data_IF_892837154240
#
_entry.id   IF_892837154240
#
_cell.length_a   1.000
_cell.length_b   1.000
_cell.length_c   1.000
_cell.angle_alpha   90.00
_cell.angle_beta   90.00
_cell.angle_gamma   90.00
#
_symmetry.space_group_name_H-M   'P 1'
#
loop_
_entity.id
_entity.type
_entity.pdbx_description
1 polymer ?
2 polymer ?
3 polymer ?
4 non-polymer ?
5 water ?
#
# COMPACT_ATOMS: atom_id res chain seq x y z
N UNK A 7 7.54 16.83 -1.77
CA UNK A 7 7.96 18.33 -1.64
C UNK A 7 8.53 18.37 -0.25
N UNK A 8 7.62 17.91 0.56
CA UNK A 8 7.81 17.66 1.96
C UNK A 8 7.46 16.19 2.16
N UNK A 9 7.16 15.61 0.99
CA UNK A 9 6.76 14.20 0.86
C UNK A 9 7.82 13.26 1.42
N UNK A 10 7.31 12.21 2.03
CA UNK A 10 8.13 11.11 2.57
C UNK A 10 8.85 11.45 3.89
N UNK A 11 8.55 12.61 4.44
CA UNK A 11 9.14 13.01 5.74
C UNK A 11 8.01 12.99 6.79
N UNK A 12 8.07 11.99 7.65
CA UNK A 12 7.04 11.78 8.69
C UNK A 12 7.13 12.83 9.80
N UNK A 13 6.01 13.36 10.14
CA UNK A 13 6.04 14.44 11.28
C UNK A 13 6.53 13.85 12.50
N UNK A 14 6.24 12.56 12.83
CA UNK A 14 6.58 11.95 14.11
C UNK A 14 7.90 11.19 14.07
N UNK A 15 8.60 11.24 12.96
CA UNK A 15 9.88 10.52 12.86
C UNK A 15 10.96 11.43 12.22
N UNK A 16 11.02 11.48 10.90
CA UNK A 16 12.06 12.27 10.21
C UNK A 16 12.04 13.76 10.62
N UNK A 17 10.84 14.32 10.72
CA UNK A 17 10.67 15.75 11.04
C UNK A 17 11.25 16.09 12.44
N UNK A 18 11.23 15.10 13.31
CA UNK A 18 11.73 15.25 14.71
C UNK A 18 13.08 14.56 14.93
N UNK A 19 13.56 13.95 13.86
CA UNK A 19 14.83 13.20 13.87
C UNK A 19 14.78 12.02 14.84
N UNK A 20 13.64 11.36 14.81
CA UNK A 20 13.38 10.14 15.59
C UNK A 20 13.27 8.99 14.60
N UNK A 21 13.82 7.86 14.96
CA UNK A 21 13.78 6.67 14.09
C UNK A 21 12.77 5.68 14.62
N UNK A 22 12.09 5.01 13.70
CA UNK A 22 11.14 3.97 14.11
C UNK A 22 11.97 2.74 14.44
N UNK A 23 11.31 1.77 15.01
CA UNK A 23 12.00 0.58 15.56
C UNK A 23 12.58 -0.38 14.51
N UNK A 24 12.21 -0.31 13.26
CA UNK A 24 12.76 -1.29 12.32
C UNK A 24 13.29 -0.68 11.01
N UNK A 25 13.32 0.63 10.92
CA UNK A 25 13.78 1.25 9.67
C UNK A 25 15.28 0.99 9.43
N UNK A 26 15.99 0.66 10.50
CA UNK A 26 17.43 0.35 10.42
C UNK A 26 17.64 -0.92 9.58
N UNK A 27 16.67 -1.82 9.70
CA UNK A 27 16.70 -3.11 8.98
C UNK A 27 16.73 -2.86 7.48
N UNK A 28 16.01 -1.84 7.06
CA UNK A 28 15.93 -1.46 5.65
C UNK A 28 17.29 -0.92 5.19
N UNK A 29 17.78 0.02 5.98
CA UNK A 29 19.07 0.68 5.70
C UNK A 29 20.20 -0.35 5.58
N UNK A 30 20.17 -1.32 6.47
CA UNK A 30 21.21 -2.36 6.53
C UNK A 30 21.18 -3.28 5.30
N UNK A 31 20.06 -3.25 4.59
CA UNK A 31 19.86 -4.11 3.40
C UNK A 31 20.30 -3.37 2.11
N UNK A 32 20.40 -2.06 2.20
CA UNK A 32 20.84 -1.21 1.06
C UNK A 32 22.37 -1.18 1.07
N UNK A 33 22.92 -2.22 0.50
CA UNK A 33 24.38 -2.47 0.51
C UNK A 33 25.09 -2.02 -0.75
N UNK B 1 -1.66 -8.43 6.95
CA UNK B 1 -0.24 -8.82 7.04
C UNK B 1 -0.03 -10.03 7.97
N UNK B 2 0.77 -10.98 7.49
CA UNK B 2 1.13 -12.19 8.24
C UNK B 2 2.56 -12.10 8.76
N UNK B 3 2.71 -12.38 10.03
CA UNK B 3 4.03 -12.39 10.70
C UNK B 3 4.66 -11.00 10.73
N UNK B 4 3.80 -10.02 10.87
CA UNK B 4 4.22 -8.62 10.99
C UNK B 4 4.18 -8.24 12.46
N UNK B 5 4.06 -6.96 12.70
CA UNK B 5 3.97 -6.42 14.06
C UNK B 5 3.17 -5.11 14.00
N UNK B 6 2.64 -4.73 15.14
CA UNK B 6 1.85 -3.50 15.25
C UNK B 6 2.71 -2.32 14.80
N UNK B 7 2.10 -1.46 14.03
CA UNK B 7 2.78 -0.25 13.57
C UNK B 7 2.84 0.75 14.71
N UNK B 8 3.87 1.56 14.68
CA UNK B 8 4.03 2.63 15.66
C UNK B 8 3.11 3.78 15.23
N UNK B 9 2.78 4.64 16.16
CA UNK B 9 1.90 5.78 15.86
C UNK B 9 2.60 6.73 14.88
N UNK B 10 1.90 7.00 13.79
CA UNK B 10 2.37 7.91 12.72
C UNK B 10 3.55 7.31 11.93
N UNK B 11 3.66 6.01 11.98
CA UNK B 11 4.76 5.28 11.30
C UNK B 11 4.56 5.26 9.77
N UNK B 12 3.31 5.27 9.37
CA UNK B 12 2.92 5.24 7.94
C UNK B 12 1.87 6.23 7.72
N UNK B 13 2.15 7.54 7.76
CA UNK B 13 1.11 8.55 7.73
C UNK B 13 0.49 8.78 6.40
N UNK B 14 0.94 8.09 5.31
CA UNK B 14 0.36 8.09 4.06
C UNK B 14 -0.61 6.92 3.87
N UNK B 15 -0.70 6.08 4.90
CA UNK B 15 -1.61 4.91 4.86
C UNK B 15 -3.06 5.35 4.76
N UNK B 16 -3.75 4.74 3.82
CA UNK B 16 -5.18 5.02 3.59
C UNK B 16 -5.96 3.73 3.57
N UNK B 17 -7.16 3.82 4.10
CA UNK B 17 -8.10 2.69 4.15
C UNK B 17 -9.28 2.99 3.24
N UNK B 18 -9.48 2.09 2.30
CA UNK B 18 -10.62 2.15 1.38
C UNK B 18 -11.76 1.39 2.08
N UNK B 19 -12.81 2.13 2.33
CA UNK B 19 -13.95 1.63 3.12
C UNK B 19 -15.24 1.70 2.30
N UNK B 20 -15.90 0.55 2.26
CA UNK B 20 -17.20 0.41 1.60
C UNK B 20 -18.27 0.94 2.54
N UNK B 21 -19.12 1.77 2.00
CA UNK B 21 -20.17 2.42 2.80
C UNK B 21 -21.17 1.42 3.37
N UNK B 22 -21.58 0.49 2.54
CA UNK B 22 -22.61 -0.48 2.96
C UNK B 22 -22.60 -1.72 2.11
N UNK B 23 -22.40 -2.89 2.67
CA UNK B 23 -22.17 -3.08 4.09
C UNK B 23 -20.78 -2.53 4.49
N UNK B 24 -20.68 -2.04 5.70
CA UNK B 24 -19.52 -1.20 6.14
C UNK B 24 -18.35 -2.16 6.28
N UNK B 25 -17.37 -2.05 5.43
CA UNK B 25 -16.23 -2.96 5.53
C UNK B 25 -15.00 -2.39 4.87
N UNK B 26 -13.88 -2.95 5.27
CA UNK B 26 -12.60 -2.59 4.69
C UNK B 26 -12.49 -3.26 3.35
N UNK B 27 -12.20 -2.46 2.36
CA UNK B 27 -12.09 -2.99 1.00
C UNK B 27 -10.64 -3.26 0.64
N UNK B 28 -9.80 -2.29 0.95
CA UNK B 28 -8.38 -2.39 0.65
C UNK B 28 -7.60 -1.28 1.31
N UNK B 29 -6.32 -1.35 1.08
CA UNK B 29 -5.38 -0.33 1.52
C UNK B 29 -5.18 0.62 0.36
N UNK B 30 -4.51 1.69 0.65
CA UNK B 30 -4.20 2.74 -0.33
C UNK B 30 -3.14 3.65 0.28
N UNK B 31 -2.73 4.62 -0.49
CA UNK B 31 -1.71 5.57 -0.03
C UNK B 31 -2.02 6.98 -0.52
N UNK B 32 -1.62 7.92 0.31
CA UNK B 32 -1.80 9.36 0.07
C UNK B 32 -0.54 9.92 -0.60
N UNK B 33 -0.69 10.45 -1.81
CA UNK B 33 0.47 10.96 -2.57
C UNK B 33 0.42 12.49 -2.77
N UNK B 34 -0.61 13.09 -2.22
CA UNK B 34 -0.83 14.54 -2.26
C UNK B 34 -2.06 14.83 -1.41
N UNK B 35 -2.43 16.07 -1.28
CA UNK B 35 -3.57 16.39 -0.42
C UNK B 35 -4.91 16.07 -1.10
N UNK B 36 -4.87 15.60 -2.34
CA UNK B 36 -6.14 15.30 -3.03
C UNK B 36 -6.06 14.07 -3.94
N UNK B 37 -4.97 13.34 -3.85
CA UNK B 37 -4.81 12.13 -4.68
C UNK B 37 -4.38 10.94 -3.82
N UNK B 38 -5.09 9.85 -4.06
CA UNK B 38 -4.84 8.58 -3.39
C UNK B 38 -4.57 7.50 -4.44
N UNK B 39 -3.54 6.73 -4.15
CA UNK B 39 -3.06 5.64 -5.02
C UNK B 39 -3.46 4.28 -4.41
N UNK B 40 -3.91 3.40 -5.29
CA UNK B 40 -4.32 2.04 -4.88
C UNK B 40 -4.25 1.09 -6.07
N UNK B 41 -4.62 -0.14 -5.80
CA UNK B 41 -4.63 -1.19 -6.83
C UNK B 41 -5.97 -1.14 -7.56
N UNK B 42 -5.89 -1.29 -8.86
CA UNK B 42 -7.06 -1.23 -9.74
C UNK B 42 -8.09 -2.32 -9.38
N UNK B 43 -7.59 -3.48 -9.03
CA UNK B 43 -8.45 -4.64 -8.72
C UNK B 43 -9.25 -4.42 -7.44
N UNK B 44 -8.91 -3.37 -6.72
CA UNK B 44 -9.62 -3.00 -5.49
C UNK B 44 -10.92 -2.30 -5.84
N UNK B 45 -10.97 -1.81 -7.07
CA UNK B 45 -12.13 -1.07 -7.59
C UNK B 45 -12.82 -1.82 -8.73
N UNK B 46 -12.03 -2.55 -9.50
CA UNK B 46 -12.56 -3.26 -10.67
C UNK B 46 -11.94 -4.66 -10.81
N UNK B 47 -12.81 -5.65 -10.62
CA UNK B 47 -12.47 -7.06 -10.79
C UNK B 47 -13.78 -7.89 -11.19
N UNK B 48 -14.02 -7.81 -12.48
CA UNK B 48 -15.23 -8.54 -13.05
C UNK B 48 -15.29 -9.93 -12.78
N UNK B 49 -14.35 -10.85 -12.57
CA UNK B 49 -14.47 -12.18 -12.21
C UNK B 49 -15.26 -12.32 -10.91
N UNK B 50 -15.20 -11.32 -10.04
CA UNK B 50 -15.83 -11.48 -8.71
C UNK B 50 -17.00 -10.51 -8.59
N UNK B 51 -17.32 -9.95 -9.75
CA UNK B 51 -18.41 -8.98 -9.93
C UNK B 51 -18.18 -7.74 -9.08
N UNK B 52 -16.96 -7.28 -9.13
CA UNK B 52 -16.53 -6.07 -8.42
C UNK B 52 -16.30 -4.95 -9.42
N UNK B 53 -17.07 -3.90 -9.22
CA UNK B 53 -17.00 -2.68 -10.05
C UNK B 53 -17.63 -1.52 -9.28
N UNK B 54 -16.85 -1.03 -8.34
CA UNK B 54 -17.27 0.08 -7.46
C UNK B 54 -17.18 1.42 -8.20
N UNK B 55 -18.16 2.25 -7.89
CA UNK B 55 -18.22 3.62 -8.41
C UNK B 55 -17.81 4.54 -7.26
N UNK B 56 -17.72 5.81 -7.55
CA UNK B 56 -17.27 6.82 -6.57
C UNK B 56 -18.05 6.77 -5.25
N UNK B 57 -19.37 6.95 -5.32
CA UNK B 57 -20.23 7.05 -4.12
C UNK B 57 -20.38 5.74 -3.34
N UNK B 58 -19.76 4.68 -3.81
CA UNK B 58 -19.83 3.40 -3.09
C UNK B 58 -18.78 3.37 -1.97
N UNK B 59 -17.80 4.23 -2.14
CA UNK B 59 -16.63 4.25 -1.25
C UNK B 59 -16.40 5.57 -0.51
N UNK B 60 -15.50 5.40 0.43
CA UNK B 60 -14.97 6.44 1.32
C UNK B 60 -13.49 6.15 1.57
N UNK B 61 -12.76 7.19 1.88
CA UNK B 61 -11.33 7.07 2.18
C UNK B 61 -11.09 7.58 3.61
N UNK B 62 -10.49 6.71 4.41
CA UNK B 62 -10.17 7.01 5.82
C UNK B 62 -8.65 7.13 5.96
N UNK B 63 -8.23 8.35 6.26
CA UNK B 63 -6.82 8.71 6.37
C UNK B 63 -6.43 9.08 7.82
N UNK B 64 -5.22 8.66 8.16
CA UNK B 64 -4.59 8.93 9.48
C UNK B 64 -5.01 7.90 10.53
N UNK B 65 -5.43 6.74 10.07
CA UNK B 65 -5.91 5.66 10.96
C UNK B 65 -4.76 4.79 11.48
N UNK B 66 -5.07 4.13 12.58
CA UNK B 66 -4.17 3.18 13.26
C UNK B 66 -5.00 1.93 13.62
N UNK B 67 -6.02 2.17 14.42
CA UNK B 67 -6.96 1.10 14.80
C UNK B 67 -7.76 0.75 13.55
N UNK B 68 -8.03 -0.52 13.40
CA UNK B 68 -8.72 -1.03 12.21
C UNK B 68 -10.22 -0.73 12.21
N UNK B 69 -10.89 -0.96 13.33
CA UNK B 69 -12.36 -0.86 13.38
C UNK B 69 -12.93 0.39 14.08
N UNK B 70 -12.18 0.95 15.01
CA UNK B 70 -12.69 2.10 15.79
C UNK B 70 -12.68 3.39 14.97
N UNK B 71 -13.61 4.27 15.30
CA UNK B 71 -13.63 5.61 14.71
C UNK B 71 -12.69 6.47 15.56
N UNK B 72 -11.58 6.82 14.97
CA UNK B 72 -10.52 7.55 15.67
C UNK B 72 -10.76 9.06 15.60
N UNK B 73 -11.64 9.44 16.49
CA UNK B 73 -12.10 10.82 16.71
C UNK B 73 -10.90 11.76 16.93
N UNK B 74 -10.97 12.88 16.22
CA UNK B 74 -9.95 13.94 16.31
C UNK B 74 -8.61 13.53 15.67
N UNK B 75 -8.59 12.38 15.02
CA UNK B 75 -7.35 11.89 14.42
C UNK B 75 -7.54 11.55 12.95
N UNK B 76 -8.38 10.58 12.69
CA UNK B 76 -8.63 10.16 11.30
C UNK B 76 -9.58 11.16 10.62
N UNK B 77 -9.36 11.29 9.33
CA UNK B 77 -10.16 12.16 8.45
C UNK B 77 -10.82 11.29 7.39
N UNK B 78 -12.06 11.58 7.11
CA UNK B 78 -12.81 10.81 6.10
C UNK B 78 -13.05 11.70 4.89
N UNK B 79 -12.73 11.15 3.73
CA UNK B 79 -12.87 11.85 2.46
C UNK B 79 -13.70 11.04 1.46
N UNK B 80 -14.49 11.78 0.72
CA UNK B 80 -15.33 11.21 -0.35
C UNK B 80 -14.55 11.31 -1.65
N UNK B 81 -14.93 10.48 -2.59
CA UNK B 81 -14.25 10.43 -3.88
C UNK B 81 -14.96 11.28 -4.92
N UNK B 82 -14.14 12.00 -5.65
CA UNK B 82 -14.61 12.85 -6.73
C UNK B 82 -14.61 12.06 -8.04
N UNK B 83 -13.54 11.29 -8.23
CA UNK B 83 -13.38 10.49 -9.45
C UNK B 83 -12.31 9.41 -9.27
N UNK B 84 -12.60 8.30 -9.92
CA UNK B 84 -11.71 7.13 -9.96
C UNK B 84 -11.10 7.03 -11.36
N UNK B 85 -9.83 6.73 -11.40
CA UNK B 85 -9.09 6.55 -12.66
C UNK B 85 -8.31 5.26 -12.60
N UNK B 86 -8.70 4.35 -13.45
CA UNK B 86 -8.07 3.04 -13.54
C UNK B 86 -7.16 3.02 -14.76
N UNK B 87 -6.00 2.44 -14.62
CA UNK B 87 -5.09 2.35 -15.76
C UNK B 87 -5.89 1.78 -16.94
N UNK B 88 -5.77 2.39 -18.14
CA UNK B 88 -6.47 1.93 -19.34
C UNK B 88 -6.07 0.56 -19.79
N UNK B 89 -4.80 0.21 -19.52
CA UNK B 89 -4.41 -1.17 -19.90
C UNK B 89 -4.26 -2.12 -18.70
N UNK B 90 -5.05 -1.88 -17.66
CA UNK B 90 -5.09 -2.77 -16.47
C UNK B 90 -5.67 -4.11 -16.96
N UNK B 91 -4.91 -5.17 -16.76
CA UNK B 91 -5.28 -6.51 -17.25
C UNK B 91 -5.90 -7.38 -16.14
N UNK B 92 -7.21 -7.26 -16.00
CA UNK B 92 -7.97 -8.02 -14.99
C UNK B 92 -8.35 -9.41 -15.53
N UNK B 93 -8.25 -9.55 -16.84
CA UNK B 93 -8.62 -10.79 -17.51
C UNK B 93 -7.62 -11.92 -17.25
N UNK B 94 -6.35 -11.55 -17.18
CA UNK B 94 -5.29 -12.55 -17.07
C UNK B 94 -4.47 -12.51 -15.76
N UNK B 95 -3.53 -11.58 -15.66
CA UNK B 95 -2.57 -11.58 -14.53
C UNK B 95 -2.45 -10.27 -13.72
N UNK B 96 -3.45 -9.42 -13.79
CA UNK B 96 -3.45 -8.16 -13.02
C UNK B 96 -2.30 -7.23 -13.42
N UNK B 97 -1.88 -7.32 -14.66
CA UNK B 97 -0.81 -6.45 -15.19
C UNK B 97 -1.30 -5.00 -15.12
N UNK B 98 -0.43 -4.15 -14.61
CA UNK B 98 -0.71 -2.71 -14.45
C UNK B 98 -1.87 -2.50 -13.47
N UNK B 99 -1.74 -3.17 -12.34
CA UNK B 99 -2.73 -3.11 -11.26
C UNK B 99 -2.54 -1.83 -10.45
N UNK B 100 -3.07 -0.75 -11.01
CA UNK B 100 -2.94 0.58 -10.40
C UNK B 100 -4.14 1.45 -10.78
N UNK B 101 -4.46 2.35 -9.87
CA UNK B 101 -5.57 3.29 -10.03
C UNK B 101 -5.40 4.47 -9.07
N UNK B 102 -5.93 5.59 -9.50
CA UNK B 102 -5.89 6.84 -8.74
C UNK B 102 -7.31 7.27 -8.39
N UNK B 103 -7.42 7.90 -7.25
CA UNK B 103 -8.69 8.41 -6.74
C UNK B 103 -8.51 9.87 -6.32
N UNK B 104 -9.26 10.74 -6.97
CA UNK B 104 -9.23 12.18 -6.67
C UNK B 104 -10.27 12.47 -5.58
N UNK B 105 -9.80 13.14 -4.54
CA UNK B 105 -10.64 13.48 -3.38
C UNK B 105 -11.51 14.70 -3.67
N UNK B 106 -12.70 14.68 -3.09
CA UNK B 106 -13.66 15.76 -3.26
C UNK B 106 -13.04 17.08 -2.78
N UNK B 107 -12.38 17.03 -1.64
CA UNK B 107 -11.67 18.21 -1.10
C UNK B 107 -10.31 17.78 -0.51
N UNK B 108 -9.34 18.64 -0.51
CA UNK B 108 -8.05 18.34 0.09
C UNK B 108 -8.17 17.96 1.54
N UNK B 109 -7.31 16.97 1.93
CA UNK B 109 -7.34 16.53 3.31
C UNK B 109 -6.23 17.35 4.00
N UNK B 110 -6.43 17.70 5.23
CA UNK B 110 -5.42 18.49 5.97
C UNK B 110 -4.36 17.56 6.55
N UNK B 111 -3.11 17.91 6.31
CA UNK B 111 -2.00 17.13 6.85
C UNK B 111 -1.89 17.39 8.34
N UNK B 112 -1.40 16.38 9.03
CA UNK B 112 -1.22 16.41 10.48
C UNK B 112 -0.08 15.48 10.84
N UNK B 113 0.02 15.21 12.12
CA UNK B 113 1.05 14.32 12.64
C UNK B 113 0.81 12.87 12.17
N UNK B 114 -0.41 12.60 11.79
CA UNK B 114 -0.85 11.24 11.41
C UNK B 114 -1.22 11.13 9.92
N UNK B 115 -1.18 12.25 9.24
CA UNK B 115 -1.53 12.32 7.81
C UNK B 115 -0.47 13.13 7.05
N UNK B 116 0.16 12.47 6.08
CA UNK B 116 1.26 13.08 5.31
C UNK B 116 1.58 12.20 4.09
N UNK B 117 1.87 12.83 2.97
CA UNK B 117 1.95 12.06 1.74
C UNK B 117 3.36 11.42 1.65
N UNK B 118 3.38 10.28 0.91
CA UNK B 118 4.64 9.58 0.57
C UNK B 118 5.08 10.08 -0.81
N UNK B 119 6.36 9.91 -1.09
CA UNK B 119 6.92 10.32 -2.38
C UNK B 119 6.82 9.18 -3.38
N UNK B 120 6.83 9.55 -4.63
CA UNK B 120 6.83 8.61 -5.75
C UNK B 120 8.13 8.69 -6.41
N UNK B 121 8.78 7.53 -6.70
CA UNK B 121 10.13 7.40 -7.11
C UNK B 121 10.32 7.94 -8.55
N UNK B 122 11.45 8.66 -8.66
CA UNK B 122 11.97 9.04 -10.01
C UNK B 122 12.79 7.84 -10.53
N UNK B 123 13.28 7.94 -11.74
CA UNK B 123 14.02 6.81 -12.37
C UNK B 123 15.26 6.37 -11.56
N UNK B 124 16.03 7.35 -11.08
CA UNK B 124 17.29 7.06 -10.35
C UNK B 124 17.04 6.36 -9.02
N UNK B 125 16.10 6.88 -8.26
CA UNK B 125 15.78 6.31 -6.96
C UNK B 125 15.30 4.86 -7.16
N UNK B 126 14.54 4.64 -8.22
CA UNK B 126 14.03 3.31 -8.55
C UNK B 126 15.19 2.38 -8.94
N UNK B 127 16.05 2.91 -9.77
CA UNK B 127 17.21 2.18 -10.28
C UNK B 127 18.14 1.79 -9.12
N UNK B 128 18.23 2.68 -8.17
CA UNK B 128 19.15 2.51 -7.03
C UNK B 128 18.61 1.57 -5.94
N UNK B 129 17.31 1.61 -5.72
CA UNK B 129 16.73 0.86 -4.58
C UNK B 129 16.00 -0.45 -4.95
N UNK B 130 15.47 -0.54 -6.14
CA UNK B 130 14.74 -1.75 -6.56
C UNK B 130 15.72 -2.84 -7.03
N UNK B 131 16.44 -3.38 -6.06
CA UNK B 131 17.43 -4.45 -6.28
C UNK B 131 17.14 -5.63 -5.36
N UNK B 132 17.35 -6.81 -5.90
CA UNK B 132 17.16 -8.04 -5.14
C UNK B 132 18.00 -7.96 -3.85
N UNK B 133 17.34 -8.22 -2.74
CA UNK B 133 18.02 -8.21 -1.42
C UNK B 133 17.59 -7.00 -0.58
N UNK B 134 17.45 -5.88 -1.27
CA UNK B 134 17.02 -4.62 -0.64
C UNK B 134 15.61 -4.81 -0.09
N UNK B 135 15.41 -4.35 1.12
CA UNK B 135 14.11 -4.51 1.79
C UNK B 135 13.25 -3.25 1.70
N UNK B 136 11.98 -3.56 1.59
CA UNK B 136 10.89 -2.58 1.55
C UNK B 136 9.99 -2.85 2.75
N UNK B 137 8.96 -2.04 2.87
CA UNK B 137 8.02 -2.18 3.99
C UNK B 137 6.58 -2.11 3.48
N UNK B 138 5.83 -3.10 3.91
CA UNK B 138 4.40 -3.22 3.57
C UNK B 138 3.56 -3.08 4.84
N UNK B 139 2.48 -2.34 4.71
CA UNK B 139 1.55 -2.06 5.82
C UNK B 139 0.10 -2.28 5.36
N UNK B 140 -0.74 -2.68 6.29
CA UNK B 140 -2.16 -2.93 6.01
C UNK B 140 -2.90 -3.48 7.23
N UNK B 141 -4.21 -3.54 7.07
CA UNK B 141 -5.15 -4.02 8.10
C UNK B 141 -5.74 -5.38 7.67
N UNK B 142 -5.08 -5.97 6.68
CA UNK B 142 -5.48 -7.28 6.11
C UNK B 142 -5.32 -8.40 7.15
N UNK B 143 -5.69 -9.59 6.70
CA UNK B 143 -5.65 -10.82 7.52
C UNK B 143 -4.25 -11.06 8.07
N UNK B 144 -4.25 -11.70 9.23
CA UNK B 144 -3.04 -12.05 9.96
C UNK B 144 -2.54 -13.46 9.52
N UNK B 145 -3.40 -14.20 8.81
CA UNK B 145 -3.08 -15.59 8.32
C UNK B 145 -3.97 -16.03 7.12
N UNK B 146 -3.87 -17.34 6.78
CA UNK B 146 -4.66 -17.96 5.65
C UNK B 146 -6.01 -18.59 6.22
N UNK B 147 -6.15 -19.62 7.23
CA UNK B 147 -7.61 -19.77 7.59
C UNK B 147 -7.85 -18.60 8.52
N UNK B 154 -4.42 -14.49 14.74
CA UNK B 154 -5.89 -14.51 14.78
C UNK B 154 -6.41 -14.24 13.37
N UNK B 155 -7.54 -13.59 13.30
CA UNK B 155 -8.15 -13.30 12.01
C UNK B 155 -7.60 -12.00 11.46
N UNK B 156 -8.13 -10.96 12.04
CA UNK B 156 -7.82 -9.59 11.66
C UNK B 156 -7.26 -8.77 12.84
N UNK B 157 -6.34 -7.86 12.51
CA UNK B 157 -5.67 -7.11 13.57
C UNK B 157 -6.54 -6.11 14.21
N UNK B 158 -6.05 -5.72 15.48
CA UNK B 158 -6.70 -4.58 16.10
C UNK B 158 -6.18 -3.26 15.53
N UNK B 159 -4.90 -3.25 15.15
CA UNK B 159 -4.27 -2.03 14.59
C UNK B 159 -3.39 -2.34 13.38
N UNK B 160 -3.07 -1.27 12.67
CA UNK B 160 -2.24 -1.30 11.47
C UNK B 160 -1.00 -2.18 11.72
N UNK B 161 -0.76 -3.06 10.77
CA UNK B 161 0.38 -4.00 10.83
C UNK B 161 1.46 -3.58 9.83
N UNK B 162 2.68 -3.97 10.16
CA UNK B 162 3.87 -3.65 9.35
C UNK B 162 4.82 -4.84 9.29
N UNK B 163 5.51 -4.94 8.16
CA UNK B 163 6.51 -5.99 7.92
C UNK B 163 7.46 -5.57 6.82
N UNK B 164 8.73 -5.81 7.08
CA UNK B 164 9.83 -5.52 6.14
C UNK B 164 10.17 -6.81 5.40
N UNK B 165 10.24 -6.69 4.08
CA UNK B 165 10.49 -7.85 3.22
C UNK B 165 11.45 -7.54 2.08
N UNK B 166 12.40 -8.45 1.84
CA UNK B 166 13.30 -8.19 0.71
C UNK B 166 12.78 -8.42 -0.68
N UNK B 167 13.19 -7.59 -1.62
CA UNK B 167 12.83 -7.76 -3.03
C UNK B 167 13.52 -9.04 -3.49
N UNK B 168 12.83 -9.82 -4.29
CA UNK B 168 13.38 -11.10 -4.78
C UNK B 168 13.76 -11.00 -6.26
N UNK B 169 14.79 -11.76 -6.62
CA UNK B 169 15.31 -11.83 -8.00
C UNK B 169 14.17 -12.22 -8.94
N UNK B 170 14.16 -11.57 -10.10
CA UNK B 170 13.09 -11.76 -11.11
C UNK B 170 12.94 -13.24 -11.58
N UNK B 171 14.02 -13.97 -11.72
CA UNK B 171 13.90 -15.40 -12.06
C UNK B 171 13.30 -16.21 -11.01
N UNK B 172 13.51 -15.93 -9.72
CA UNK B 172 12.98 -16.60 -8.60
C UNK B 172 11.49 -16.30 -8.50
N UNK B 173 11.14 -15.07 -8.80
CA UNK B 173 9.74 -14.66 -8.78
C UNK B 173 8.96 -15.47 -9.81
N UNK B 174 9.53 -15.52 -11.00
CA UNK B 174 8.91 -16.19 -12.16
C UNK B 174 8.77 -17.71 -11.95
N UNK B 175 9.77 -18.28 -11.30
CA UNK B 175 9.84 -19.74 -11.07
C UNK B 175 8.99 -20.20 -9.88
N UNK B 176 8.38 -19.27 -9.19
CA UNK B 176 7.59 -19.60 -8.01
C UNK B 176 6.09 -19.68 -8.33
N UNK B 177 5.74 -19.36 -9.56
CA UNK B 177 4.31 -19.31 -9.95
C UNK B 177 4.12 -19.70 -11.42
N UNK B 178 2.87 -20.03 -11.76
CA UNK B 178 2.50 -20.39 -13.14
C UNK B 178 1.93 -19.16 -13.86
N UNK B 179 1.66 -18.13 -13.08
CA UNK B 179 1.14 -16.86 -13.62
C UNK B 179 2.26 -16.13 -14.35
N UNK B 180 1.90 -15.58 -15.50
CA UNK B 180 2.84 -14.83 -16.33
C UNK B 180 3.15 -13.48 -15.67
N UNK B 181 4.41 -13.32 -15.29
CA UNK B 181 4.89 -12.09 -14.65
C UNK B 181 5.32 -11.10 -15.72
N UNK B 182 5.13 -9.82 -15.43
CA UNK B 182 5.52 -8.75 -16.36
C UNK B 182 6.46 -7.77 -15.68
N UNK B 183 7.00 -6.88 -16.48
CA UNK B 183 7.94 -5.86 -16.02
C UNK B 183 7.25 -4.82 -15.13
N UNK B 184 5.93 -4.87 -15.11
CA UNK B 184 5.13 -3.93 -14.32
C UNK B 184 4.86 -4.49 -12.92
N UNK B 185 5.56 -5.58 -12.63
CA UNK B 185 5.48 -6.25 -11.32
C UNK B 185 6.87 -6.63 -10.82
N UNK B 186 6.91 -6.83 -9.53
CA UNK B 186 8.09 -7.30 -8.80
C UNK B 186 7.56 -8.01 -7.57
N UNK B 187 8.30 -9.00 -7.13
CA UNK B 187 7.91 -9.79 -5.97
C UNK B 187 8.91 -9.60 -4.84
N UNK B 188 8.41 -9.82 -3.64
CA UNK B 188 9.20 -9.67 -2.42
C UNK B 188 8.77 -10.72 -1.39
N UNK B 189 9.69 -10.97 -0.49
CA UNK B 189 9.52 -11.94 0.59
C UNK B 189 10.79 -12.78 0.73
N UNK B 190 10.84 -13.47 1.85
CA UNK B 190 11.97 -14.35 2.19
C UNK B 190 11.79 -15.73 1.58
N UNK B 191 12.91 -16.34 1.28
CA UNK B 191 12.94 -17.69 0.72
C UNK B 191 12.83 -18.69 1.87
N UNK B 192 12.44 -19.93 1.60
CA UNK B 192 12.32 -20.93 2.64
C UNK B 192 13.61 -21.09 3.43
N UNK B 193 14.74 -21.02 2.78
CA UNK B 193 16.03 -21.21 3.46
C UNK B 193 16.44 -20.01 4.34
N UNK B 194 15.74 -18.89 4.20
CA UNK B 194 16.10 -17.67 4.94
C UNK B 194 15.54 -17.68 6.38
N UNK B 195 14.49 -18.45 6.61
CA UNK B 195 13.92 -18.60 7.97
C UNK B 195 12.86 -17.53 8.28
N UNK B 196 13.28 -16.27 8.29
CA UNK B 196 12.36 -15.16 8.56
C UNK B 196 11.13 -15.32 7.65
N UNK B 197 10.01 -14.82 8.11
CA UNK B 197 8.75 -14.90 7.34
C UNK B 197 8.12 -13.53 7.17
N UNK B 198 6.94 -13.53 6.59
CA UNK B 198 6.19 -12.29 6.38
C UNK B 198 5.66 -12.20 4.96
N UNK B 199 4.52 -11.55 4.87
CA UNK B 199 3.81 -11.35 3.61
C UNK B 199 2.55 -10.55 3.83
N UNK B 200 2.10 -9.99 2.75
CA UNK B 200 0.83 -9.28 2.74
C UNK B 200 -0.23 -10.37 2.63
N UNK B 201 -1.46 -10.01 2.87
CA UNK B 201 -2.55 -10.98 2.79
C UNK B 201 -3.82 -10.27 2.36
N UNK B 202 -4.85 -11.06 2.26
CA UNK B 202 -6.18 -10.57 1.87
C UNK B 202 -6.59 -9.38 2.74
N UNK B 203 -6.84 -8.27 2.06
CA UNK B 203 -7.28 -7.02 2.70
C UNK B 203 -6.17 -5.95 2.68
N UNK B 204 -4.98 -6.40 2.35
CA UNK B 204 -3.80 -5.53 2.29
C UNK B 204 -3.62 -4.94 0.89
N UNK B 205 -4.29 -5.54 -0.08
CA UNK B 205 -4.22 -5.08 -1.48
C UNK B 205 -4.48 -3.58 -1.57
N UNK B 206 -3.71 -2.93 -2.39
CA UNK B 206 -3.85 -1.50 -2.65
C UNK B 206 -2.89 -0.66 -1.77
N UNK B 207 -2.47 -1.23 -0.65
CA UNK B 207 -1.55 -0.52 0.27
C UNK B 207 -0.12 -0.54 -0.31
N UNK B 208 0.76 0.25 0.32
CA UNK B 208 2.04 0.55 -0.23
C UNK B 208 3.18 -0.31 0.24
N UNK B 209 4.15 -0.51 -0.73
CA UNK B 209 5.41 -1.15 -0.35
C UNK B 209 6.44 -0.02 -0.49
N UNK B 210 6.87 0.52 0.64
CA UNK B 210 7.79 1.68 0.63
C UNK B 210 9.21 1.30 1.03
N UNK B 211 10.10 2.21 0.66
CA UNK B 211 11.53 2.12 0.96
C UNK B 211 12.04 3.52 1.32
N UNK B 212 12.89 3.55 2.31
CA UNK B 212 13.50 4.80 2.76
C UNK B 212 14.84 4.98 2.08
N UNK B 213 14.87 5.92 1.18
CA UNK B 213 16.08 6.23 0.44
C UNK B 213 17.23 6.60 1.46
N UNK B 214 18.38 5.99 1.30
CA UNK B 214 19.54 6.40 2.15
C UNK B 214 20.24 7.65 1.64
N UNK B 215 19.88 8.12 0.49
CA UNK B 215 20.51 9.32 -0.11
C UNK B 215 19.88 10.62 0.45
N UNK B 216 18.56 10.62 0.64
CA UNK B 216 17.89 11.84 1.13
C UNK B 216 16.94 11.56 2.32
N UNK B 217 16.96 10.33 2.78
CA UNK B 217 16.20 9.87 3.97
C UNK B 217 14.72 10.19 3.90
N UNK B 218 14.18 9.99 2.71
CA UNK B 218 12.75 10.17 2.42
C UNK B 218 12.15 8.82 2.06
N UNK B 219 10.88 8.67 2.35
CA UNK B 219 10.17 7.43 2.04
C UNK B 219 9.53 7.56 0.65
N UNK B 220 9.75 6.52 -0.12
CA UNK B 220 9.22 6.41 -1.49
C UNK B 220 8.38 5.16 -1.63
N UNK B 221 7.27 5.30 -2.31
CA UNK B 221 6.40 4.16 -2.57
C UNK B 221 6.81 3.53 -3.90
N UNK B 222 7.43 2.37 -3.77
CA UNK B 222 7.97 1.63 -4.91
C UNK B 222 6.94 0.64 -5.46
N UNK B 223 6.08 0.12 -4.61
CA UNK B 223 5.10 -0.88 -5.06
C UNK B 223 3.74 -0.70 -4.39
N UNK B 224 2.80 -1.46 -4.94
CA UNK B 224 1.42 -1.55 -4.46
C UNK B 224 1.04 -3.03 -4.34
N UNK B 225 0.61 -3.43 -3.15
CA UNK B 225 0.19 -4.83 -2.92
C UNK B 225 -0.81 -5.20 -4.02
N UNK B 226 -0.45 -6.22 -4.78
CA UNK B 226 -1.28 -6.66 -5.93
C UNK B 226 -1.87 -8.06 -5.76
N UNK B 227 -1.01 -9.07 -5.76
CA UNK B 227 -1.49 -10.46 -5.64
C UNK B 227 -0.45 -11.38 -5.02
N UNK B 228 -0.93 -12.57 -4.73
CA UNK B 228 -0.15 -13.65 -4.14
C UNK B 228 -1.02 -14.89 -4.02
N UNK B 229 -0.37 -16.02 -4.13
CA UNK B 229 -1.04 -17.32 -4.02
C UNK B 229 -0.96 -17.78 -2.57
N UNK B 230 -2.02 -17.43 -1.86
CA UNK B 230 -2.11 -17.67 -0.44
C UNK B 230 -1.38 -16.52 0.25
N UNK B 231 -0.97 -16.77 1.46
CA UNK B 231 -0.24 -15.77 2.24
C UNK B 231 0.84 -16.44 3.09
N UNK B 232 2.04 -15.94 2.90
CA UNK B 232 3.22 -16.39 3.64
C UNK B 232 3.49 -17.88 3.49
N UNK B 233 3.21 -18.38 2.31
CA UNK B 233 3.46 -19.79 1.98
C UNK B 233 4.92 -19.94 1.60
N UNK B 234 5.52 -21.02 2.06
CA UNK B 234 6.91 -21.32 1.71
C UNK B 234 7.02 -21.51 0.20
N UNK B 235 7.95 -20.82 -0.41
CA UNK B 235 8.20 -20.96 -1.86
C UNK B 235 7.39 -19.96 -2.70
N UNK B 236 6.45 -19.30 -2.07
CA UNK B 236 5.62 -18.28 -2.75
C UNK B 236 6.09 -16.89 -2.30
N UNK B 237 5.77 -15.90 -3.12
CA UNK B 237 6.14 -14.52 -2.85
C UNK B 237 4.98 -13.60 -3.18
N UNK B 238 5.00 -12.46 -2.52
CA UNK B 238 3.99 -11.42 -2.73
C UNK B 238 4.41 -10.60 -3.95
N UNK B 239 3.43 -10.32 -4.79
CA UNK B 239 3.66 -9.54 -6.01
C UNK B 239 3.08 -8.14 -5.83
N UNK B 240 3.82 -7.19 -6.33
CA UNK B 240 3.49 -5.77 -6.21
C UNK B 240 3.59 -5.05 -7.56
N UNK B 241 2.71 -4.07 -7.70
CA UNK B 241 2.70 -3.23 -8.88
C UNK B 241 3.93 -2.31 -8.82
N UNK B 242 4.66 -2.32 -9.91
CA UNK B 242 5.89 -1.51 -10.08
C UNK B 242 5.48 -0.07 -10.37
N UNK B 243 5.40 0.70 -9.30
CA UNK B 243 4.94 2.09 -9.36
C UNK B 243 5.74 2.97 -10.33
N UNK B 244 7.05 2.91 -10.28
CA UNK B 244 7.86 3.76 -11.16
C UNK B 244 7.61 3.50 -12.64
N UNK B 245 7.35 2.24 -12.95
CA UNK B 245 7.13 1.79 -14.33
C UNK B 245 5.82 2.34 -14.92
N UNK B 246 4.93 2.76 -14.04
CA UNK B 246 3.62 3.27 -14.44
C UNK B 246 3.45 4.74 -14.03
N UNK B 247 4.57 5.37 -13.75
CA UNK B 247 4.58 6.77 -13.27
C UNK B 247 4.16 7.76 -14.36
N UNK B 248 4.47 7.44 -15.59
CA UNK B 248 4.11 8.35 -16.69
C UNK B 248 2.60 8.47 -16.78
N UNK B 249 1.92 7.36 -16.53
CA UNK B 249 0.46 7.34 -16.56
C UNK B 249 -0.10 8.15 -15.39
N UNK B 250 0.52 7.95 -14.24
CA UNK B 250 0.13 8.63 -12.99
C UNK B 250 0.20 10.14 -13.16
N UNK B 251 1.33 10.58 -13.70
CA UNK B 251 1.61 12.00 -13.93
C UNK B 251 0.61 12.60 -14.91
N UNK B 252 0.36 11.86 -15.96
CA UNK B 252 -0.57 12.28 -17.02
C UNK B 252 -1.96 12.55 -16.44
N UNK B 253 -2.40 11.65 -15.58
CA UNK B 253 -3.74 11.75 -14.97
C UNK B 253 -3.82 12.99 -14.06
N UNK B 254 -2.83 13.11 -13.21
CA UNK B 254 -2.78 14.22 -12.25
C UNK B 254 -2.58 15.55 -12.97
N UNK B 255 -1.79 15.50 -14.03
CA UNK B 255 -1.50 16.68 -14.84
C UNK B 255 -2.76 17.15 -15.58
N UNK B 256 -3.46 16.18 -16.14
CA UNK B 256 -4.67 16.45 -16.92
C UNK B 256 -5.88 16.72 -16.03
N UNK B 257 -5.87 16.16 -14.84
CA UNK B 257 -7.06 16.26 -13.99
C UNK B 257 -6.83 16.85 -12.59
N UNK C 8 -21.05 -5.38 12.68
CA UNK C 8 -20.78 -5.27 14.10
C UNK C 8 -19.29 -5.03 14.34
N UNK C 9 -18.55 -5.39 13.32
CA UNK C 9 -17.10 -5.30 13.31
C UNK C 9 -16.62 -3.84 13.47
N UNK C 10 -17.16 -2.99 12.61
CA UNK C 10 -16.73 -1.57 12.56
C UNK C 10 -17.67 -0.62 13.29
N UNK C 11 -17.01 0.29 13.99
CA UNK C 11 -17.68 1.37 14.71
C UNK C 11 -18.18 2.38 13.69
N UNK C 12 -19.35 2.89 13.97
CA UNK C 12 -20.06 3.84 13.11
C UNK C 12 -19.29 5.14 12.89
N UNK C 13 -19.31 5.58 11.64
CA UNK C 13 -18.75 6.87 11.25
C UNK C 13 -19.77 7.94 11.65
N UNK C 14 -19.32 9.05 12.22
CA UNK C 14 -20.19 10.14 12.60
C UNK C 14 -20.84 10.65 11.32
N UNK C 15 -22.13 10.97 11.41
CA UNK C 15 -22.85 11.43 10.24
C UNK C 15 -22.67 12.87 9.85
N UNK C 16 -21.51 13.35 9.50
CA UNK C 16 -21.31 14.65 8.87
C UNK C 16 -20.87 14.32 7.45
N UNK C 17 -20.38 13.09 7.38
CA UNK C 17 -19.92 12.43 6.15
C UNK C 17 -20.92 11.30 5.82
N UNK C 18 -20.78 10.17 6.50
CA UNK C 18 -21.69 9.01 6.32
C UNK C 18 -22.97 9.25 7.12
X LIG D 1 0.15 -12.90 -0.29
X LIG D 1 1.22 -10.96 -0.91
X LIG D 1 0.05 -11.74 -0.90
X LIG D 1 -1.32 -10.82 -1.60
X LIG D 1 -2.64 -11.91 -1.24
X LIG D 1 -3.86 -11.38 -2.00
X LIG D 1 -4.11 -9.90 -1.81
X LIG D 1 -5.51 -9.61 -2.48
X LIG D 1 -6.06 -8.22 -2.11
X LIG D 1 -6.28 -7.82 -0.74
X LIG D 1 -7.21 -7.83 -2.79
X LIG D 1 -5.33 -9.60 -3.99
X LIG D 1 -5.91 -10.76 -4.63
X LIG D 1 -6.74 -11.57 -4.17
X LIG D 1 -5.83 -10.71 -6.14
X LIG D 1 -7.10 -9.99 -6.78
X LIG D 1 -7.71 -11.06 -7.80
X LIG D 1 -7.11 -12.45 -7.50
X LIG D 1 -5.88 -12.04 -6.76
X LIG D 1 -4.94 -12.97 -6.25
X LIG D 1 -4.03 -12.64 -5.44
X LIG D 1 -5.04 -14.40 -6.69
X LIG D 1 -3.83 -14.85 -7.65
X LIG D 1 -4.14 -14.23 -9.05
X LIG D 1 -3.24 -13.29 -9.58
X LIG D 1 -3.54 -12.59 -10.78
X LIG D 1 -4.76 -12.88 -11.48
X LIG D 1 -5.64 -13.88 -10.95
X LIG D 1 -5.34 -14.52 -9.76
X LIG D 1 -4.91 -15.20 -5.53
X LIG D 1 -5.91 -16.30 -5.36
X LIG D 1 -6.34 -16.73 -6.42
X LIG D 1 -6.96 -16.14 -4.23
X LIG D 1 -6.22 -16.43 -2.91
#
# INVERSE_FOLDING_TARGET
>A
TFGSGEADCGLRPLFEKKSLEDKTERELLESYIDGR
>B
IVEGSDAEIGMSPWQVMLFRKSPQELLCGASLISDRWVLTAAHCLLYPPWDKNFTENDLLVRIGKHSRTRYERNIEKISMLEKIYIHPRYNWRENLDRDIALMKLKKPVAFSDYIHPVCLPDRETAASLLQAGYKGRVTGWGNLKETWTANVGKGQPSVLQVVNLPIVERPVCKDSTRIRITDNMFCAGYKPDEGKRGDACEGDSGGPFVMKSPFNNRWYQMGIVSWGEGCDRDGKYGFYTHVFRLKKWIQKVIDQFGE
>C
GGQSHNDGDFEEIPEEYL
>D hetero
1 T29 N1A N1B C1 S2 C3 C4 C5 C6 B O1A O1B N7 C8 O8 C9 C9A C9B C9C N10 C11 O11 C12 C13 C21 C22 C23 C24 C25 C26 N14 C15 O15 C16 C17
#
